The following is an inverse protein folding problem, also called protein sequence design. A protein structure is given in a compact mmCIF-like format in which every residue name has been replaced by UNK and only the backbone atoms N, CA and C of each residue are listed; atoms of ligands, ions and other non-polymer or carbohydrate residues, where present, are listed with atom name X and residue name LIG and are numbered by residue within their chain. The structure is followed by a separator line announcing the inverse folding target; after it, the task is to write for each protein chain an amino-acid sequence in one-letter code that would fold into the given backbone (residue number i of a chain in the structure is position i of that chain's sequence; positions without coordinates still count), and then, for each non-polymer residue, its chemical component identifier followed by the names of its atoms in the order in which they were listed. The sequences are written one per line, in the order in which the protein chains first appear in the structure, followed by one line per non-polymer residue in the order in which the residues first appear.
data_IF_940313623427
#
_entry.id   IF_940313623427
#
_cell.length_a   1.000
_cell.length_b   1.000
_cell.length_c   1.000
_cell.angle_alpha   90.00
_cell.angle_beta   90.00
_cell.angle_gamma   90.00
#
_symmetry.space_group_name_H-M   'P 1'
#
loop_
_entity.id
_entity.type
_entity.pdbx_description
1 polymer ?
#
# COMPACT_ATOMS: atom_id res chain seq x y z
N UNK A 1 1.11 32.05 -27.68
CA UNK A 1 1.18 32.80 -26.40
C UNK A 1 0.73 32.46 -25.00
N UNK A 2 1.20 33.10 -23.65
CA UNK A 2 0.21 32.52 -23.26
C UNK A 2 -1.39 33.16 -22.36
N UNK A 3 -2.02 32.65 -21.77
CA UNK A 3 -3.53 33.13 -21.95
C UNK A 3 -2.80 34.17 -20.96
N UNK A 4 -3.57 35.02 -20.86
CA UNK A 4 -3.84 36.47 -20.00
C UNK A 4 -5.06 36.09 -18.83
N UNK A 5 -3.43 36.18 -17.64
CA UNK A 5 -3.53 35.61 -16.48
C UNK A 5 -3.12 34.39 -16.12
N UNK A 6 -1.72 33.93 -17.15
CA UNK A 6 -1.24 32.68 -16.86
C UNK A 6 -1.92 31.14 -17.27
N UNK A 7 -1.40 30.59 -17.43
CA UNK A 7 -1.82 29.10 -17.63
C UNK A 7 -1.96 28.33 -16.27
N UNK A 8 -3.83 27.83 -16.34
CA UNK A 8 -3.91 26.74 -15.35
C UNK A 8 -2.94 26.02 -14.66
N UNK A 9 -2.85 25.12 -13.78
CA UNK A 9 -2.33 24.15 -13.04
C UNK A 9 -2.99 22.98 -13.83
N UNK A 10 -2.76 22.49 -15.01
CA UNK A 10 -3.67 21.31 -15.88
C UNK A 10 -2.56 21.26 -17.00
N UNK A 11 -2.12 19.89 -17.75
CA UNK A 11 -1.63 19.28 -18.15
C UNK A 11 -0.24 19.41 -18.16
N UNK A 12 0.74 19.85 -18.96
CA UNK A 12 1.77 20.54 -19.40
C UNK A 12 2.25 20.98 -17.75
N UNK A 13 1.59 22.04 -18.11
CA UNK A 13 1.64 23.28 -16.77
C UNK A 13 2.21 22.35 -15.60
N UNK A 14 1.33 21.53 -15.05
CA UNK A 14 1.18 20.90 -13.96
C UNK A 14 2.46 19.76 -14.25
N UNK A 15 2.56 18.98 -15.10
CA UNK A 15 3.87 18.16 -15.56
C UNK A 15 5.15 18.65 -14.98
N UNK A 16 5.19 19.72 -15.69
CA UNK A 16 6.53 20.89 -15.46
C UNK A 16 6.66 21.18 -13.87
N UNK A 17 5.34 22.26 -13.37
CA UNK A 17 5.60 22.28 -12.06
C UNK A 17 5.96 21.21 -10.53
N UNK A 18 4.96 19.75 -11.37
CA UNK A 18 5.57 19.10 -10.47
C UNK A 18 6.65 18.03 -10.38
N UNK A 19 7.63 18.31 -11.30
CA UNK A 19 9.66 17.71 -11.46
C UNK A 19 10.12 19.05 -11.26
N UNK A 20 9.84 20.35 -11.58
CA UNK A 20 10.50 21.63 -11.25
C UNK A 20 10.36 22.28 -9.87
N UNK A 21 11.22 22.54 -8.87
CA UNK A 21 12.55 23.04 -8.94
C UNK A 21 13.23 21.90 -9.30
N UNK A 22 14.17 21.72 -9.18
CA UNK A 22 15.20 20.06 -9.63
C UNK A 22 16.62 20.91 -8.56
N UNK A 23 17.23 20.24 -7.70
CA UNK A 23 18.36 20.81 -6.78
C UNK A 23 19.03 19.79 -7.30
N UNK A 24 20.71 19.91 -6.71
CA UNK A 24 21.44 19.30 -6.50
C UNK A 24 21.69 18.35 -5.78
N UNK A 25 22.78 17.46 -5.55
CA UNK A 25 22.91 16.88 -4.14
C UNK A 25 23.24 17.47 -3.12
N UNK A 26 23.87 18.38 -3.48
CA UNK A 26 24.78 19.49 -2.66
C UNK A 26 24.25 20.84 -2.20
N UNK A 27 23.26 20.92 -2.90
CA UNK A 27 22.58 21.87 -2.44
C UNK A 27 23.08 23.18 -3.33
N UNK A 28 23.88 23.22 -4.01
CA UNK A 28 25.07 24.41 -4.70
C UNK A 28 24.08 25.08 -5.85
N UNK A 29 23.16 24.14 -6.60
CA UNK A 29 22.34 24.66 -8.05
C UNK A 29 21.05 24.37 -8.03
N UNK A 30 20.45 25.14 -8.57
CA UNK A 30 19.04 24.49 -8.32
C UNK A 30 18.16 24.88 -10.38
N UNK A 31 17.21 23.91 -10.89
CA UNK A 31 17.39 24.50 -12.20
C UNK A 31 15.56 24.38 -11.90
N UNK A 32 15.12 26.01 -12.72
CA UNK A 32 13.47 26.14 -12.07
C UNK A 32 13.10 26.22 -13.71
N UNK A 33 11.72 25.79 -13.71
CA UNK A 33 10.94 25.87 -14.87
C UNK A 33 10.06 27.28 -14.34
N UNK A 34 10.12 27.80 -15.98
CA UNK A 34 9.87 29.36 -15.65
C UNK A 34 8.25 29.67 -16.45
N UNK A 35 8.30 28.99 -17.98
CA UNK A 35 7.92 29.24 -18.69
C UNK A 35 7.14 28.11 -19.78
N UNK A 36 6.24 27.79 -20.68
CA UNK A 36 6.88 27.33 -21.90
C UNK A 36 5.91 27.61 -23.25
N UNK A 37 6.44 27.43 -24.34
CA UNK A 37 5.73 28.23 -24.97
C UNK A 37 6.05 26.86 -26.91
N UNK A 38 4.77 27.18 -27.95
CA UNK A 38 4.73 26.13 -28.66
C UNK A 38 5.30 26.91 -29.85
N UNK A 39 6.30 26.73 -30.79
CA UNK A 39 6.33 27.64 -32.06
C UNK A 39 5.49 26.97 -32.79
N UNK A 40 5.50 27.54 -34.28
CA UNK A 40 4.52 27.26 -35.11
C UNK A 40 4.79 26.19 -35.99
N UNK A 41 4.48 25.25 -35.93
CA UNK A 41 4.39 23.96 -37.09
C UNK A 41 5.21 24.02 -38.00
N UNK A 42 6.47 23.48 -38.51
CA UNK A 42 7.23 24.00 -39.35
C UNK A 42 6.38 23.81 -40.55
N UNK A 43 5.87 22.79 -41.10
CA UNK A 43 4.41 22.35 -42.25
C UNK A 43 3.79 21.81 -41.69
N UNK A 44 2.23 22.95 -42.33
CA UNK A 44 1.34 22.44 -42.46
C UNK A 44 0.31 20.60 -42.85
N UNK A 45 -0.88 20.49 -42.34
CA UNK A 45 -1.19 19.16 -42.44
C UNK A 45 -1.25 18.84 -43.88
N UNK A 46 -1.34 19.32 -44.46
CA UNK A 46 -1.37 18.53 -46.43
C UNK A 46 0.34 18.65 -46.06
N UNK A 47 1.31 19.50 -46.23
CA UNK A 47 2.84 19.16 -46.63
C UNK A 47 3.24 17.88 -45.47
N UNK A 48 2.63 17.80 -44.46
CA UNK A 48 2.78 16.49 -43.17
C UNK A 48 2.49 15.25 -43.97
N UNK A 49 0.92 15.49 -44.81
CA UNK A 49 0.72 13.84 -45.44
C UNK A 49 1.81 13.73 -46.69
N UNK A 50 1.79 14.65 -47.95
CA UNK A 50 2.14 14.73 -48.87
C UNK A 50 3.77 13.95 -49.07
N UNK A 51 4.46 14.72 -47.92
CA UNK A 51 5.86 14.35 -47.04
C UNK A 51 6.70 13.18 -46.31
N UNK A 52 5.01 12.51 -45.46
CA UNK A 52 5.29 11.40 -44.94
C UNK A 52 5.88 11.98 -43.44
N UNK A 53 5.59 13.07 -42.98
CA UNK A 53 5.77 14.30 -42.27
C UNK A 53 4.83 14.13 -40.50
N UNK A 54 5.60 14.16 -40.12
CA UNK A 54 4.59 14.42 -38.34
C UNK A 54 4.06 15.47 -38.44
N UNK A 55 2.97 16.05 -37.90
CA UNK A 55 2.49 17.52 -37.88
C UNK A 55 2.66 17.52 -36.23
N UNK A 56 3.09 18.90 -36.09
CA UNK A 56 4.09 19.34 -34.66
C UNK A 56 4.38 20.22 -34.34
N UNK A 57 4.45 20.81 -33.63
CA UNK A 57 5.19 21.98 -32.83
C UNK A 57 6.23 21.99 -31.78
N UNK A 58 6.94 22.79 -32.31
CA UNK A 58 8.57 22.41 -31.53
C UNK A 58 8.17 22.96 -30.08
N UNK A 59 8.05 22.48 -28.84
CA UNK A 59 8.21 22.83 -27.57
C UNK A 59 9.58 23.19 -26.77
N UNK A 60 9.41 24.71 -26.84
CA UNK A 60 10.58 25.53 -26.18
C UNK A 60 10.07 26.00 -24.81
N UNK A 61 10.98 25.30 -23.66
CA UNK A 61 10.33 25.84 -21.98
C UNK A 61 11.62 26.62 -21.91
N UNK A 62 11.24 28.15 -20.97
CA UNK A 62 12.27 28.69 -20.41
C UNK A 62 12.60 28.42 -19.25
N UNK A 63 14.27 28.05 -18.90
CA UNK A 63 14.55 27.73 -17.39
C UNK A 63 15.42 28.58 -16.91
N UNK A 64 15.54 28.41 -15.77
CA UNK A 64 16.29 29.64 -15.10
C UNK A 64 17.71 28.55 -14.14
N UNK A 65 18.65 28.41 -14.37
CA UNK A 65 19.56 27.59 -13.59
C UNK A 65 20.02 28.76 -12.75
N UNK A 66 20.14 28.76 -11.22
CA UNK A 66 20.29 29.61 -10.20
C UNK A 66 21.65 28.74 -9.40
N UNK A 67 23.11 29.22 -9.44
CA UNK A 67 23.87 28.83 -8.84
C UNK A 67 24.04 29.37 -7.47
N UNK A 68 24.03 28.61 -6.14
CA UNK A 68 24.18 29.74 -5.25
C UNK A 68 25.76 29.28 -4.24
N UNK A 69 26.07 30.45 -3.51
CA UNK A 69 27.47 30.08 -2.77
C UNK A 69 27.10 29.93 -1.82
N UNK A 70 27.51 28.96 -1.13
CA UNK A 70 27.63 28.13 -0.25
C UNK A 70 28.63 28.62 1.17
N UNK A 71 28.11 29.59 2.52
CA UNK A 71 28.90 29.81 3.26
C UNK A 71 29.28 28.18 4.17
N UNK A 72 30.41 27.89 4.57
CA UNK A 72 31.05 26.18 4.97
C UNK A 72 30.60 26.53 6.33
N UNK A 73 30.52 27.59 7.27
CA UNK A 73 30.75 28.12 8.74
C UNK A 73 29.52 28.78 9.34
N UNK A 74 28.64 28.94 8.69
CA UNK A 74 26.92 29.25 8.41
C UNK A 74 26.17 28.64 8.08
N UNK A 75 26.49 27.89 6.91
CA UNK A 75 25.24 27.31 6.25
C UNK A 75 24.41 28.23 5.44
N UNK A 76 24.85 29.01 5.42
CA UNK A 76 23.86 30.22 4.67
C UNK A 76 24.09 30.27 3.17
N UNK A 77 23.14 30.00 2.55
CA UNK A 77 23.20 29.88 0.99
C UNK A 77 22.58 31.73 0.39
N UNK A 78 23.47 31.88 -0.35
CA UNK A 78 23.40 33.55 -0.99
C UNK A 78 23.17 32.69 -2.64
N UNK A 79 22.98 33.68 -3.70
CA UNK A 79 22.67 33.84 -5.31
C UNK A 79 24.22 33.98 -5.46
N UNK A 80 24.80 33.26 -6.25
CA UNK A 80 25.87 33.74 -6.75
C UNK A 80 25.71 34.07 -8.11
N UNK A 81 24.97 33.38 -9.19
CA UNK A 81 24.55 33.68 -10.37
C UNK A 81 23.10 33.11 -11.18
N UNK A 82 22.67 33.69 -11.74
CA UNK A 82 21.38 33.62 -12.59
C UNK A 82 21.52 33.06 -13.49
N UNK A 83 21.14 31.95 -14.92
CA UNK A 83 21.41 32.48 -15.93
C UNK A 83 19.59 31.34 -16.45
N UNK A 84 18.75 32.27 -17.45
CA UNK A 84 17.41 32.03 -17.95
C UNK A 84 17.81 31.57 -19.75
N UNK A 85 17.20 30.62 -19.97
CA UNK A 85 17.45 29.97 -21.42
C UNK A 85 16.22 29.41 -21.34
N UNK A 86 15.81 29.54 -23.11
CA UNK A 86 14.92 28.84 -23.65
C UNK A 86 15.82 27.38 -24.72
N UNK A 87 15.31 26.43 -23.59
CA UNK A 87 15.94 24.74 -24.39
C UNK A 87 14.44 24.72 -24.88
N UNK A 88 15.60 23.88 -26.42
CA UNK A 88 13.91 22.98 -26.47
C UNK A 88 14.22 21.16 -26.15
N UNK A 89 12.60 20.81 -26.43
CA UNK A 89 11.97 19.84 -25.35
C UNK A 89 11.13 18.90 -26.41
N UNK A 90 11.66 19.13 -27.68
CA UNK A 90 10.77 18.13 -28.40
C UNK A 90 9.87 18.86 -29.48
N UNK A 91 9.48 17.71 -30.27
CA UNK A 91 8.80 18.02 -31.12
C UNK A 91 7.29 17.38 -30.31
N UNK A 92 6.06 18.23 -30.37
CA UNK A 92 4.99 17.63 -29.42
C UNK A 92 3.43 17.34 -30.97
N UNK A 93 3.07 16.55 -31.18
CA UNK A 93 2.39 16.07 -32.34
C UNK A 93 0.72 17.06 -31.66
N UNK A 94 0.49 17.48 -33.29
CA UNK A 94 -0.75 19.01 -33.01
C UNK A 94 -2.06 17.55 -32.94
N UNK A 95 -3.26 17.90 -32.74
CA UNK A 95 -4.18 17.61 -33.16
C UNK A 95 -4.74 18.32 -34.03
N UNK A 96 -5.55 17.86 -35.18
CA UNK A 96 -6.30 18.61 -36.32
C UNK A 96 -7.43 19.67 -35.87
N UNK A 97 -7.99 19.67 -36.99
CA UNK A 97 -9.23 20.07 -36.69
C UNK A 97 -10.58 19.26 -36.42
N UNK A 98 -10.37 17.84 -36.80
CA UNK A 98 -11.26 17.01 -36.99
C UNK A 98 -10.73 16.05 -35.85
N UNK A 99 -9.62 15.95 -34.57
CA UNK A 99 -9.72 15.42 -34.02
C UNK A 99 -8.52 14.24 -34.30
N UNK A 100 -7.68 14.18 -34.99
CA UNK A 100 -7.19 13.59 -35.36
C UNK A 100 -5.71 13.98 -35.67
N UNK A 101 -4.64 13.18 -35.50
CA UNK A 101 -3.06 13.38 -35.53
C UNK A 101 -2.48 13.19 -36.71
N UNK A 102 -1.38 13.51 -37.43
CA UNK A 102 -0.98 13.63 -38.39
C UNK A 102 0.82 12.62 -37.81
N UNK A 103 0.59 11.19 -38.18
CA UNK A 103 2.20 10.45 -37.95
C UNK A 103 2.70 9.50 -39.03
N UNK A 104 3.94 10.53 -39.50
CA UNK A 104 4.19 9.95 -40.18
C UNK A 104 3.58 10.18 -41.53
N UNK A 105 3.01 11.19 -42.19
CA UNK A 105 2.23 11.36 -43.20
C UNK A 105 0.84 10.73 -43.08
N UNK A 106 0.46 9.94 -41.98
CA UNK A 106 -0.61 8.92 -42.24
C UNK A 106 -1.66 9.42 -40.74
N UNK A 107 -2.70 9.94 -41.27
CA UNK A 107 -4.32 10.38 -40.32
C UNK A 107 -3.88 8.95 -39.28
N UNK A 108 -4.05 9.65 -37.92
CA UNK A 108 -4.24 8.54 -36.54
C UNK A 108 -5.31 8.76 -36.11
N UNK A 109 -6.18 8.21 -35.20
CA UNK A 109 -6.80 8.89 -33.87
C UNK A 109 -6.26 7.76 -32.83
N UNK A 110 -6.28 8.82 -31.54
CA UNK A 110 -6.22 8.11 -30.34
C UNK A 110 -7.65 8.01 -29.81
N UNK A 111 -7.74 6.71 -29.02
CA UNK A 111 -9.51 6.53 -28.87
C UNK A 111 -8.88 6.75 -27.68
N UNK A 112 -10.27 7.31 -26.46
CA UNK A 112 -10.32 7.28 -25.06
C UNK A 112 -10.24 6.25 -24.70
N UNK A 113 -9.47 5.82 -23.54
CA UNK A 113 -9.17 4.20 -22.36
C UNK A 113 -10.32 4.17 -21.70
N UNK A 114 -10.99 3.30 -21.49
CA UNK A 114 -11.59 3.23 -20.08
C UNK A 114 -10.94 2.27 -19.53
N UNK A 115 -10.63 2.95 -18.26
CA UNK A 115 -9.34 2.62 -17.12
C UNK A 115 -10.64 1.95 -15.54
N UNK A 116 -9.88 1.50 -15.26
CA UNK A 116 -9.83 1.36 -13.53
C UNK A 116 -9.73 2.75 -13.08
N UNK A 117 -10.83 2.90 -12.51
CA UNK A 117 -10.95 4.67 -11.28
C UNK A 117 -10.12 4.14 -10.63
N UNK A 118 -9.30 5.25 -9.83
CA UNK A 118 -8.58 5.42 -8.53
C UNK A 118 -8.87 4.68 -6.94
N UNK A 119 -8.79 3.54 -6.18
CA UNK A 119 -9.39 3.61 -5.52
C UNK A 119 -8.89 2.31 -4.60
N UNK A 120 -10.00 1.45 -3.93
CA UNK A 120 -9.58 0.13 -3.38
C UNK A 120 -10.51 -0.39 -3.46
N UNK A 121 -10.51 -1.96 -4.26
CA UNK A 121 -11.58 -2.99 -4.76
C UNK A 121 -11.28 -4.83 -3.53
N UNK A 122 -12.42 -4.94 -3.68
CA UNK A 122 -12.45 -6.22 -3.74
C UNK A 122 -13.04 -6.99 -4.14
N UNK A 123 -12.41 -8.52 -4.63
CA UNK A 123 -13.20 -9.04 -5.34
C UNK A 123 -13.18 -10.71 -5.26
N UNK A 124 -13.56 -11.71 -5.46
CA UNK A 124 -12.71 -12.97 -5.47
C UNK A 124 -13.33 -13.84 -6.95
N UNK A 125 -12.38 -14.79 -7.40
CA UNK A 125 -12.15 -15.40 -8.26
C UNK A 125 -13.02 -16.25 -9.05
N UNK A 126 -14.38 -16.54 -8.04
CA UNK A 126 -15.43 -17.11 -8.47
C UNK A 126 -15.42 -18.66 -8.34
N UNK A 127 -14.21 -19.39 -7.69
CA UNK A 127 -13.62 -20.52 -7.49
C UNK A 127 -12.94 -21.26 -8.77
N UNK A 128 -12.37 -20.02 -9.26
CA UNK A 128 -12.27 -20.87 -11.02
C UNK A 128 -10.61 -20.67 -10.63
N UNK A 129 -10.25 -20.70 -9.91
CA UNK A 129 -8.29 -20.70 -9.75
C UNK A 129 -7.93 -21.59 -8.97
N UNK A 130 -8.95 -22.64 -8.19
CA UNK A 130 -8.21 -23.48 -7.49
C UNK A 130 -9.44 -24.79 -7.75
N UNK A 131 -9.13 -25.95 -7.59
CA UNK A 131 -9.88 -27.51 -7.78
C UNK A 131 -10.71 -27.61 -7.15
N UNK A 132 -11.17 -26.81 -6.17
CA UNK A 132 -11.58 -27.09 -4.94
C UNK A 132 -12.96 -26.60 -4.78
N UNK A 133 -12.79 -25.73 -5.94
CA UNK A 133 -13.87 -24.10 -5.95
C UNK A 133 -14.05 -23.45 -5.07
N UNK A 134 -13.27 -23.13 -3.68
CA UNK A 134 -12.96 -22.51 -3.02
C UNK A 134 -12.43 -20.96 -3.38
N UNK A 135 -13.18 -20.12 -2.96
CA UNK A 135 -13.17 -18.50 -3.41
C UNK A 135 -12.00 -18.08 -2.86
N UNK A 136 -11.04 -17.47 -3.81
CA UNK A 136 -9.75 -16.86 -3.45
C UNK A 136 -10.40 -15.49 -3.44
N UNK A 137 -10.33 -14.51 -1.93
CA UNK A 137 -10.62 -13.00 -1.79
C UNK A 137 -9.13 -12.49 -2.31
N UNK A 138 -9.21 -11.28 -3.17
CA UNK A 138 -8.71 -10.63 -3.05
C UNK A 138 -9.02 -8.97 -3.28
N UNK A 139 -7.81 -8.39 -2.83
CA UNK A 139 -7.89 -6.77 -2.55
C UNK A 139 -7.01 -6.05 -3.12
N UNK A 140 -6.90 -4.94 -4.23
CA UNK A 140 -6.32 -4.31 -4.80
C UNK A 140 -6.59 -2.96 -4.83
N UNK A 141 -5.62 -2.37 -4.81
CA UNK A 141 -5.46 -1.04 -4.52
C UNK A 141 -4.53 -0.52 -5.71
N UNK A 142 -5.33 0.77 -6.44
CA UNK A 142 -5.13 1.42 -7.57
C UNK A 142 -4.88 2.59 -7.24
N UNK A 143 -3.97 3.48 -7.56
CA UNK A 143 -3.41 4.65 -7.61
C UNK A 143 -3.70 5.19 -8.78
N UNK A 144 -4.05 6.64 -8.81
CA UNK A 144 -3.83 7.40 -10.40
C UNK A 144 -2.74 7.28 -11.03
N UNK A 145 -1.83 7.52 -10.09
CA UNK A 145 -0.07 7.23 -10.33
C UNK A 145 0.43 6.82 -9.14
N UNK A 146 1.33 5.40 -9.27
CA UNK A 146 2.35 5.01 -8.89
C UNK A 146 2.18 3.47 -8.89
N UNK A 147 2.92 2.37 -7.53
CA UNK A 147 2.52 1.19 -7.94
C UNK A 147 1.25 0.78 -7.51
N UNK A 148 1.07 -0.26 -7.87
CA UNK A 148 -0.35 -1.05 -7.66
C UNK A 148 0.02 -1.93 -6.46
N UNK A 149 -1.19 -2.02 -5.51
CA UNK A 149 -0.76 -2.99 -4.23
C UNK A 149 -1.88 -3.74 -4.37
N UNK A 150 -1.96 -5.32 -4.47
CA UNK A 150 -2.77 -6.41 -4.22
C UNK A 150 -2.58 -7.31 -3.23
N UNK A 151 -3.45 -7.72 -2.35
CA UNK A 151 -3.58 -8.08 -1.44
C UNK A 151 -4.23 -9.32 -1.75
N UNK A 152 -3.69 -11.45 -1.52
CA UNK A 152 -4.61 -11.72 -2.19
C UNK A 152 -4.21 -13.42 -1.16
N UNK A 153 -5.33 -14.16 -1.12
CA UNK A 153 -5.33 -15.20 -0.09
C UNK A 153 -5.29 -16.31 -1.59
N UNK A 154 -4.45 -17.05 -0.71
CA UNK A 154 -3.99 -18.44 -1.56
C UNK A 154 -4.98 -19.59 -1.48
N UNK A 155 -4.60 -20.91 -1.50
CA UNK A 155 -5.66 -22.02 -1.40
C UNK A 155 -5.63 -22.59 0.09
N UNK A 156 -4.65 -21.85 0.88
CA UNK A 156 -3.85 -22.46 2.54
C UNK A 156 -4.36 -21.27 3.21
N UNK A 157 -5.85 -20.73 2.85
CA UNK A 157 -5.48 -19.38 3.72
C UNK A 157 -4.34 -18.59 4.04
N UNK A 158 -3.02 -18.62 3.52
CA UNK A 158 -2.24 -17.67 3.95
C UNK A 158 -2.72 -16.15 2.83
N UNK A 159 -2.44 -15.10 3.75
CA UNK A 159 -2.04 -13.70 2.98
C UNK A 159 -1.11 -13.12 2.44
N UNK A 160 -0.91 -12.63 1.00
CA UNK A 160 0.17 -12.48 0.23
C UNK A 160 -0.08 -11.05 -0.29
N UNK A 161 0.65 -9.75 -0.27
CA UNK A 161 1.08 -8.98 -1.02
C UNK A 161 1.73 -8.91 -2.42
N UNK A 162 1.14 -8.54 -3.01
CA UNK A 162 1.92 -8.21 -4.51
C UNK A 162 2.06 -6.86 -4.83
N UNK A 163 2.89 -6.14 -5.16
CA UNK A 163 3.40 -5.29 -6.18
C UNK A 163 3.93 -4.77 -6.85
N UNK A 164 3.01 -4.29 -7.87
CA UNK A 164 2.97 -3.87 -9.16
C UNK A 164 2.93 -5.38 -10.15
N UNK A 165 2.59 -6.35 -9.94
CA UNK A 165 2.30 -7.91 -10.27
C UNK A 165 3.30 -8.61 -10.04
N UNK A 166 4.42 -8.29 -8.82
CA UNK A 166 5.68 -8.98 -9.13
C UNK A 166 5.57 -10.00 -7.95
N UNK A 167 6.82 -10.97 -7.80
CA UNK A 167 6.41 -12.26 -6.69
C UNK A 167 5.69 -11.64 -5.42
N UNK A 168 5.07 -12.66 -4.87
CA UNK A 168 4.12 -12.43 -4.09
C UNK A 168 5.11 -13.06 -2.41
N UNK A 169 4.70 -12.13 -1.25
CA UNK A 169 5.67 -12.01 0.13
C UNK A 169 4.14 -11.75 0.98
N UNK A 170 4.73 -12.71 1.70
CA UNK A 170 3.60 -12.84 3.10
C UNK A 170 3.39 -11.20 3.54
N UNK A 171 1.70 -11.01 3.79
CA UNK A 171 1.31 -9.77 4.32
C UNK A 171 2.00 -9.17 5.50
N UNK A 172 2.17 -10.21 6.36
CA UNK A 172 3.27 -9.89 7.52
C UNK A 172 3.99 -9.07 7.05
N UNK A 173 5.38 -9.53 6.29
CA UNK A 173 6.22 -9.09 5.76
C UNK A 173 6.18 -7.39 5.47
N UNK A 174 4.74 -7.11 4.74
CA UNK A 174 4.75 -5.68 4.36
C UNK A 174 4.15 -4.82 5.73
N UNK A 175 3.50 -5.79 6.38
CA UNK A 175 3.31 -4.88 7.85
C UNK A 175 4.38 -4.94 9.02
N UNK A 176 5.28 -5.40 8.72
CA UNK A 176 6.74 -5.33 9.61
C UNK A 176 7.54 -4.20 8.76
N UNK A 177 7.92 -4.20 7.59
CA UNK A 177 7.96 -3.00 7.15
C UNK A 177 7.41 -1.57 7.27
N UNK A 178 6.06 -1.55 7.82
CA UNK A 178 4.97 -0.39 7.97
C UNK A 178 5.95 -0.24 9.45
N UNK A 179 6.45 -1.04 10.27
CA UNK A 179 7.34 -1.01 11.51
C UNK A 179 6.35 -1.18 12.33
N UNK A 180 5.62 -2.17 11.88
CA UNK A 180 4.87 -3.62 13.19
C UNK A 180 5.73 -4.81 13.57
N UNK A 181 5.70 -5.17 14.88
CA UNK A 181 6.48 -6.16 15.01
C UNK A 181 5.21 -7.52 15.15
N UNK A 182 5.32 -8.72 15.24
CA UNK A 182 4.68 -9.84 15.34
C UNK A 182 3.46 -9.53 16.52
N UNK A 183 3.72 -9.24 17.56
CA UNK A 183 2.29 -8.72 18.88
C UNK A 183 1.65 -7.45 18.12
N UNK A 184 2.33 -6.66 17.47
CA UNK A 184 1.83 -5.46 17.24
C UNK A 184 0.22 -5.93 15.92
N UNK A 185 0.86 -7.22 14.77
CA UNK A 185 -0.33 -7.45 14.05
C UNK A 185 -0.86 -8.22 14.67
N UNK A 186 -0.76 -8.85 15.51
CA UNK A 186 -1.61 -10.09 16.05
C UNK A 186 -2.98 -9.13 16.70
N UNK A 187 -2.30 -8.34 17.73
CA UNK A 187 -3.62 -7.32 18.49
C UNK A 187 -3.95 -6.50 17.68
N UNK A 188 -3.67 -6.30 16.14
CA UNK A 188 -4.35 -5.43 15.26
C UNK A 188 -5.69 -5.99 14.36
N UNK A 189 -5.36 -7.17 14.41
CA UNK A 189 -6.37 -8.17 13.66
C UNK A 189 -7.08 -9.41 14.68
N UNK A 190 -6.21 -9.84 15.92
CA UNK A 190 -7.28 -10.36 16.63
C UNK A 190 -7.59 -9.43 17.96
N UNK A 191 -8.94 -9.98 18.69
CA UNK A 191 -9.09 -9.74 19.76
C UNK A 191 -8.07 -10.51 21.14
N UNK A 192 -7.83 -10.24 22.36
CA UNK A 192 -7.55 -10.82 22.99
C UNK A 192 -8.53 -11.54 24.21
N UNK A 193 -7.91 -12.57 24.66
CA UNK A 193 -8.95 -13.02 25.83
C UNK A 193 -7.96 -13.51 26.94
N UNK A 194 -8.20 -13.36 28.08
CA UNK A 194 -7.40 -14.00 29.18
C UNK A 194 -8.22 -14.69 29.69
N UNK A 195 -7.16 -16.16 29.83
CA UNK A 195 -7.19 -17.22 30.51
C UNK A 195 -6.82 -17.35 31.61
N UNK A 196 -7.52 -17.52 33.19
CA UNK A 196 -6.96 -16.75 34.21
C UNK A 196 -7.15 -18.87 35.17
N UNK A 197 -5.94 -18.79 35.93
CA UNK A 197 -5.66 -20.49 36.69
C UNK A 197 -5.99 -19.54 37.74
N UNK A 198 -7.33 -20.82 38.51
CA UNK A 198 -7.91 -20.87 39.75
C UNK A 198 -7.57 -22.38 40.15
N UNK A 199 -6.76 -22.45 41.06
CA UNK A 199 -6.63 -23.81 41.60
C UNK A 199 -6.08 -24.90 40.33
N UNK A 200 -6.59 -25.42 40.05
CA UNK A 200 -6.57 -26.73 39.21
C UNK A 200 -7.50 -26.64 37.83
N UNK A 201 -7.54 -25.65 38.06
CA UNK A 201 -8.82 -25.20 36.21
C UNK A 201 -8.12 -24.03 35.89
N UNK A 202 -8.99 -23.73 34.94
CA UNK A 202 -8.49 -22.26 33.96
C UNK A 202 -10.01 -21.92 34.35
N UNK A 203 -10.20 -20.25 34.16
CA UNK A 203 -11.02 -19.72 33.99
C UNK A 203 -11.22 -19.29 33.13
N UNK A 204 -12.49 -19.23 31.76
CA UNK A 204 -11.83 -18.26 30.32
C UNK A 204 -13.49 -17.57 30.32
N UNK A 205 -13.22 -15.93 29.52
CA UNK A 205 -14.83 -15.37 29.83
C UNK A 205 -15.70 -15.84 29.21
N UNK A 206 -17.22 -15.56 29.57
CA UNK A 206 -17.98 -16.28 28.82
C UNK A 206 -18.78 -15.17 27.66
N UNK A 207 -18.48 -15.66 26.24
CA UNK A 207 -18.85 -14.51 25.32
C UNK A 207 -20.16 -15.02 24.97
N UNK A 208 -21.59 -14.47 24.14
CA UNK A 208 -22.69 -14.79 23.97
C UNK A 208 -22.00 -15.38 22.53
N UNK A 209 -21.53 -14.33 21.67
CA UNK A 209 -21.42 -14.76 20.06
C UNK A 209 -20.53 -15.73 20.08
N UNK A 210 -19.28 -15.86 20.63
CA UNK A 210 -18.56 -17.36 20.69
C UNK A 210 -19.63 -18.55 20.79
N UNK A 211 -20.24 -18.42 22.19
CA UNK A 211 -21.02 -19.92 22.79
C UNK A 211 -21.82 -20.15 21.94
N UNK A 212 -22.27 -19.15 21.15
CA UNK A 212 -23.73 -19.55 20.62
C UNK A 212 -23.28 -20.36 19.05
N UNK A 213 -24.27 -21.49 19.19
CA UNK A 213 -24.32 -22.54 17.74
C UNK A 213 -22.98 -23.75 18.36
N UNK A 214 -22.27 -23.29 19.17
CA UNK A 214 -21.32 -24.45 19.88
C UNK A 214 -21.65 -25.67 20.43
N UNK A 215 -21.55 -26.50 20.24
CA UNK A 215 -21.72 -27.95 20.59
C UNK A 215 -20.87 -28.45 22.22
N UNK A 216 -21.29 -27.93 23.49
CA UNK A 216 -20.53 -28.16 24.58
C UNK A 216 -20.15 -29.72 24.01
N UNK A 217 -18.51 -29.94 24.11
CA UNK A 217 -18.00 -31.04 23.87
C UNK A 217 -17.58 -32.01 25.82
N UNK A 218 -17.44 -31.08 26.51
CA UNK A 218 -18.13 -31.80 27.81
C UNK A 218 -19.11 -30.52 28.63
N UNK A 219 -19.26 -30.88 29.99
CA UNK A 219 -20.02 -29.96 30.75
C UNK A 219 -19.61 -28.35 30.69
N UNK A 220 -20.05 -27.76 30.67
CA UNK A 220 -20.29 -26.17 30.62
C UNK A 220 -20.24 -26.05 31.90
N UNK A 221 -19.33 -25.28 33.11
CA UNK A 221 -19.49 -25.27 34.15
C UNK A 221 -19.12 -23.76 34.30
N UNK A 222 -20.30 -23.12 35.14
CA UNK A 222 -19.86 -21.55 35.76
C UNK A 222 -18.72 -21.28 37.18
N UNK A 223 -17.61 -20.83 36.39
CA UNK A 223 -16.49 -20.51 37.33
C UNK A 223 -17.34 -20.00 38.76
N UNK A 224 -18.23 -19.32 38.69
CA UNK A 224 -18.03 -18.74 39.84
C UNK A 224 -19.18 -19.26 40.69
N UNK A 225 -20.10 -20.08 40.52
CA UNK A 225 -21.36 -20.88 41.26
C UNK A 225 -20.93 -22.24 41.30
N UNK A 226 -20.20 -23.00 40.34
CA UNK A 226 -19.48 -24.28 40.29
C UNK A 226 -20.92 -25.35 39.30
N UNK A 227 -21.82 -24.60 39.11
CA UNK A 227 -23.10 -25.52 38.23
C UNK A 227 -23.10 -25.80 37.07
N UNK A 228 -23.70 -26.98 36.80
CA UNK A 228 -23.49 -26.69 35.18
C UNK A 228 -24.63 -26.53 34.11
N UNK A 229 -24.05 -25.23 33.66
CA UNK A 229 -24.89 -24.11 32.90
C UNK A 229 -25.50 -25.10 31.50
N UNK A 230 -24.77 -25.66 31.17
CA UNK A 230 -24.75 -26.68 29.73
C UNK A 230 -24.46 -27.87 30.15
N UNK A 231 -24.85 -29.30 30.09
CA UNK A 231 -24.81 -30.57 29.76
C UNK A 231 -23.92 -30.94 28.40
N UNK A 232 -23.12 -31.63 28.52
CA UNK A 232 -22.19 -32.26 27.80
C UNK A 232 -23.27 -32.64 26.15
N UNK A 233 -23.04 -32.58 25.14
CA UNK A 233 -23.39 -32.82 23.44
C UNK A 233 -25.08 -31.45 23.53
N UNK A 234 -25.17 -30.99 24.23
CA UNK A 234 -26.16 -30.12 24.33
C UNK A 234 -25.55 -28.83 23.15
N UNK A 235 -26.25 -28.83 22.32
CA UNK A 235 -25.78 -27.10 21.48
C UNK A 235 -26.02 -25.95 22.04
N UNK A 236 -25.22 -25.04 22.06
CA UNK A 236 -26.45 -23.61 23.04
C UNK A 236 -26.86 -23.24 21.51
N UNK A 237 -28.05 -22.68 21.60
CA UNK A 237 -29.13 -21.85 21.52
C UNK A 237 -28.44 -20.35 21.22
N UNK A 238 -28.62 -19.39 20.47
CA UNK A 238 -28.80 -17.99 20.50
C UNK A 238 -29.59 -17.37 21.56
N UNK A 239 -30.57 -17.53 22.19
CA UNK A 239 -31.54 -17.81 23.35
C UNK A 239 -30.75 -17.95 24.07
N UNK A 240 -30.23 -19.30 24.84
CA UNK A 240 -29.90 -19.97 25.62
C UNK A 240 -28.56 -18.97 26.38
N UNK A 241 -27.92 -19.02 25.28
CA UNK A 241 -26.17 -17.96 25.53
C UNK A 241 -26.70 -16.52 25.61
N UNK A 242 -27.78 -16.00 25.45
CA UNK A 242 -28.34 -14.78 25.54
C UNK A 242 -28.44 -15.03 27.20
N UNK A 243 -29.77 -16.16 27.69
CA UNK A 243 -30.20 -16.43 28.83
C UNK A 243 -29.29 -16.62 29.86
N UNK A 244 -28.06 -17.35 29.25
CA UNK A 244 -27.08 -17.10 30.55
C UNK A 244 -26.41 -15.64 30.58
N UNK A 245 -25.89 -15.27 30.12
CA UNK A 245 -25.28 -13.53 30.17
C UNK A 245 -26.23 -12.83 30.71
N UNK A 246 -27.71 -13.02 30.83
CA UNK A 246 -28.49 -12.38 31.47
C UNK A 246 -28.93 -12.55 32.88
N UNK A 247 -28.75 -14.21 33.35
CA UNK A 247 -28.02 -14.58 34.38
C UNK A 247 -27.22 -14.20 35.42
N UNK A 248 -26.17 -13.41 34.55
CA UNK A 248 -25.04 -13.27 35.10
C UNK A 248 -23.79 -14.09 35.06
N UNK A 249 -23.50 -15.40 34.07
CA UNK A 249 -22.92 -15.96 33.76
C UNK A 249 -21.28 -14.68 33.16
N UNK A 250 -20.60 -15.11 33.74
CA UNK A 250 -19.11 -14.59 33.55
C UNK A 250 -17.93 -14.76 33.04
N UNK A 251 -17.76 -16.01 33.44
CA UNK A 251 -16.31 -17.13 33.30
C UNK A 251 -17.07 -18.72 33.15
N UNK A 252 -16.54 -19.21 32.34
CA UNK A 252 -16.55 -20.63 32.70
C UNK A 252 -15.45 -21.60 33.15
N UNK A 253 -15.25 -22.65 33.69
CA UNK A 253 -14.53 -23.52 34.17
C UNK A 253 -14.10 -24.28 32.93
N UNK A 254 -12.79 -24.32 32.51
CA UNK A 254 -11.87 -25.04 31.42
C UNK A 254 -11.08 -26.20 31.64
N UNK A 255 -10.76 -26.83 31.53
CA UNK A 255 -9.90 -27.57 32.00
C UNK A 255 -8.35 -27.77 30.91
N UNK A 256 -7.04 -28.20 30.93
CA UNK A 256 -5.77 -27.97 30.29
C UNK A 256 -6.24 -28.79 29.02
N UNK A 257 -7.45 -29.35 28.71
CA UNK A 257 -7.41 -30.24 27.08
C UNK A 257 -8.15 -29.03 26.09
N UNK A 258 -9.04 -28.10 27.35
CA UNK A 258 -9.91 -27.15 26.51
C UNK A 258 -8.78 -25.81 25.90
N UNK A 259 -7.35 -25.93 26.68
CA UNK A 259 -6.80 -24.91 26.35
C UNK A 259 -6.04 -25.06 24.54
N UNK A 260 -6.18 -26.57 24.06
CA UNK A 260 -5.03 -26.87 23.19
C UNK A 260 -5.77 -26.44 21.73
N UNK A 261 -4.73 -25.78 21.05
CA UNK A 261 -5.21 -25.46 19.34
C UNK A 261 -5.58 -24.04 19.90
N UNK A 262 -5.32 -23.28 21.10
CA UNK A 262 -5.47 -21.78 20.97
C UNK A 262 -3.74 -21.50 20.75
N UNK A 263 -4.39 -20.08 20.31
CA UNK A 263 -3.02 -19.42 19.97
C UNK A 263 -2.67 -18.30 20.77
N UNK A 264 -1.30 -18.59 21.42
CA UNK A 264 -0.78 -17.07 22.37
C UNK A 264 -1.00 -15.47 21.56
N UNK A 265 -1.36 -14.63 22.67
CA UNK A 265 -1.41 -13.55 22.44
C UNK A 265 -0.58 -11.98 22.45
N UNK A 266 0.74 -13.12 22.93
CA UNK A 266 1.96 -11.95 23.44
C UNK A 266 3.07 -13.18 24.09
N UNK A 267 4.34 -12.82 23.82
CA UNK A 267 5.60 -13.29 23.84
C UNK A 267 5.55 -13.60 25.49
N UNK A 268 5.89 -15.14 25.92
CA UNK A 268 5.98 -15.74 27.48
C UNK A 268 7.51 -15.29 27.32
N UNK A 269 7.95 -14.35 28.24
CA UNK A 269 9.25 -13.83 28.67
C UNK A 269 9.71 -14.21 30.06
N UNK A 270 10.84 -14.18 30.31
CA UNK A 270 11.15 -14.79 31.74
C UNK A 270 12.17 -13.07 32.25
N UNK A 271 11.22 -12.54 32.83
CA UNK A 271 11.46 -11.32 33.45
C UNK A 271 12.64 -11.10 33.60
N UNK A 272 13.28 -12.66 34.52
CA UNK A 272 15.13 -12.26 34.91
C UNK A 272 16.19 -12.31 33.95
N UNK A 273 16.11 -12.98 32.77
CA UNK A 273 17.25 -13.83 32.13
C UNK A 273 17.01 -12.70 30.96
N UNK A 274 15.26 -12.01 30.75
CA UNK A 274 15.35 -11.58 29.21
C UNK A 274 14.95 -12.80 27.92
N UNK A 275 15.01 -13.75 28.19
CA UNK A 275 14.79 -15.07 27.77
C UNK A 275 13.27 -15.10 27.09
N UNK A 276 13.30 -15.59 25.27
CA UNK A 276 12.14 -15.60 25.54
C UNK A 276 11.41 -17.45 25.28
N UNK A 277 10.36 -17.53 25.90
CA UNK A 277 10.49 -19.23 26.11
C UNK A 277 9.23 -19.71 25.11
N UNK A 278 8.58 -18.56 24.35
CA UNK A 278 6.94 -18.65 23.81
C UNK A 278 7.08 -17.49 22.97
N UNK A 279 6.51 -17.22 21.70
CA UNK A 279 6.43 -16.20 21.16
C UNK A 279 5.05 -16.35 20.67
N UNK A 280 4.56 -14.98 20.73
CA UNK A 280 3.20 -14.68 20.05
C UNK A 280 2.53 -14.85 18.66
N UNK A 281 1.60 -15.82 18.90
CA UNK A 281 1.12 -16.87 18.03
C UNK A 281 1.22 -17.98 18.06
N UNK A 282 2.28 -18.54 18.54
CA UNK A 282 2.85 -20.14 19.05
C UNK A 282 1.49 -20.87 19.71
N UNK A 283 1.38 -21.62 18.86
CA UNK A 283 0.09 -22.92 19.05
C UNK A 283 0.12 -23.40 20.89
N UNK A 284 -1.15 -22.98 21.80
CA UNK A 284 -0.74 -24.86 22.84
C UNK A 284 -0.93 -25.78 22.78
N UNK A 285 0.10 -26.20 22.82
CA UNK A 285 0.39 -27.72 22.95
C UNK A 285 0.14 -28.37 23.85
N UNK A 286 0.48 -29.53 23.90
CA UNK A 286 1.33 -30.14 25.19
C UNK A 286 2.58 -30.15 25.89
N UNK A 287 3.95 -29.45 24.66
CA UNK A 287 4.72 -29.03 25.25
C UNK A 287 4.91 -27.35 25.58
N UNK A 288 4.15 -26.67 24.89
CA UNK A 288 4.81 -25.22 25.41
C UNK A 288 3.28 -24.88 26.44
N UNK A 289 2.00 -25.65 26.63
CA UNK A 289 1.44 -25.70 28.01
C UNK A 289 2.37 -26.05 29.24
N UNK A 290 3.50 -27.02 29.14
CA UNK A 290 4.56 -27.57 29.54
C UNK A 290 5.53 -26.20 30.25
N UNK A 291 5.72 -25.81 28.99
CA UNK A 291 6.73 -24.41 29.68
C UNK A 291 6.28 -22.98 29.69
N UNK A 292 4.86 -23.09 29.81
CA UNK A 292 3.88 -21.93 30.50
C UNK A 292 3.63 -22.40 31.38
N UNK A 293 3.25 -23.33 32.01
CA UNK A 293 2.84 -23.77 33.60
C UNK A 293 4.03 -23.95 34.35
N UNK A 294 5.30 -23.96 33.71
CA UNK A 294 7.15 -24.01 34.50
C UNK A 294 7.23 -23.29 34.57
N UNK A 295 6.67 -21.75 33.65
CA UNK A 295 7.32 -20.12 33.90
C UNK A 295 7.08 -19.91 35.05
N UNK A 296 5.60 -20.41 35.39
CA UNK A 296 4.47 -19.86 36.63
C UNK A 296 3.48 -19.09 36.16
N UNK A 297 2.68 -18.75 35.07
CA UNK A 297 2.08 -18.09 34.38
C UNK A 297 0.88 -18.17 35.04
N UNK A 298 0.01 -17.29 35.81
CA UNK A 298 -1.31 -17.81 36.33
C UNK A 298 -2.24 -17.01 35.42
N UNK A 299 -1.40 -16.29 34.56
CA UNK A 299 -2.61 -15.52 33.10
C UNK A 299 -2.02 -15.68 32.12
N UNK A 300 -3.05 -16.21 31.34
CA UNK A 300 -2.66 -16.40 29.78
C UNK A 300 -3.35 -15.38 28.86
N UNK A 301 -2.68 -14.89 27.88
CA UNK A 301 -3.51 -13.50 26.94
C UNK A 301 -3.82 -14.59 25.34
N UNK A 302 -4.85 -15.04 25.01
CA UNK A 302 -4.93 -16.36 23.80
C UNK A 302 -5.20 -15.15 23.08
N UNK A 303 -5.39 -15.36 21.66
CA UNK A 303 -5.85 -14.89 20.25
C UNK A 303 -7.62 -15.43 20.30
N UNK A 304 -8.33 -14.00 20.15
CA UNK A 304 -9.73 -14.89 19.85
C UNK A 304 -9.84 -15.20 18.49
N UNK A 305 -9.69 -16.38 18.14
CA UNK A 305 -10.23 -17.35 17.19
C UNK A 305 -10.57 -18.85 17.30
N UNK A 306 -11.65 -18.56 16.73
CA UNK A 306 -12.62 -19.39 16.69
C UNK A 306 -12.71 -20.74 15.96
N UNK A 307 -12.30 -20.18 14.30
CA UNK A 307 -12.04 -20.96 13.34
C UNK A 307 -13.84 -21.10 12.43
N UNK A 308 -14.25 -20.68 13.07
CA UNK A 308 -15.96 -20.20 12.54
C UNK A 308 -16.56 -18.79 12.27
N UNK A 309 -16.50 -17.87 13.08
CA UNK A 309 -16.79 -17.02 12.64
C UNK A 309 -15.15 -15.74 12.69
N UNK A 310 -14.05 -16.04 12.79
CA UNK A 310 -12.76 -15.46 13.05
C UNK A 310 -11.69 -16.73 12.49
N UNK A 311 -10.97 -16.78 11.86
CA UNK A 311 -9.95 -17.35 10.90
C UNK A 311 -8.41 -16.56 11.45
N UNK A 312 -7.61 -17.74 11.16
CA UNK A 312 -6.43 -17.69 12.02
C UNK A 312 -5.52 -17.15 10.73
N UNK A 313 -5.99 -16.63 10.05
CA UNK A 313 -5.35 -16.13 8.44
C UNK A 313 -3.98 -15.31 8.81
N UNK A 314 -4.27 -14.07 9.63
CA UNK A 314 -2.87 -13.60 9.91
C UNK A 314 -1.93 -14.06 10.45
N UNK A 315 -2.37 -14.67 11.52
CA UNK A 315 -1.30 -15.52 12.57
C UNK A 315 -0.72 -16.67 11.73
N UNK A 316 -1.40 -17.52 10.94
CA UNK A 316 -0.84 -18.64 9.86
C UNK A 316 -0.18 -17.91 9.25
N UNK A 317 -0.39 -16.46 8.61
CA UNK A 317 0.62 -15.60 7.50
C UNK A 317 2.11 -15.78 8.22
N UNK A 318 1.97 -14.93 9.61
CA UNK A 318 2.66 -14.53 10.33
C UNK A 318 3.97 -15.80 10.26
N UNK A 319 3.24 -17.18 10.99
CA UNK A 319 3.73 -18.22 11.03
C UNK A 319 4.86 -19.12 10.19
N UNK A 320 4.11 -18.78 8.66
CA UNK A 320 5.02 -18.97 7.38
C UNK A 320 5.61 -17.72 7.10
N UNK A 321 5.77 -16.42 7.70
CA UNK A 321 7.16 -15.27 7.08
C UNK A 321 7.91 -15.90 7.59
N UNK A 322 9.34 -15.47 6.70
CA UNK A 322 10.57 -15.78 7.17
C UNK A 322 11.43 -14.58 7.84
N UNK A 323 10.86 -13.15 7.67
CA UNK A 323 11.15 -12.30 7.97
C UNK A 323 10.99 -12.23 9.59
N UNK A 324 12.04 -12.03 10.19
CA UNK A 324 11.55 -11.67 12.24
C UNK A 324 11.76 -9.85 12.35
N UNK A 325 12.37 -9.25 11.76
CA UNK A 325 12.18 -8.14 11.72
C UNK A 325 11.57 -7.33 11.10
N UNK A 326 11.76 -5.67 10.80
CA UNK A 326 11.39 -4.57 9.70
C UNK A 326 12.36 -4.69 8.79
N UNK A 327 13.86 -4.90 9.42
CA UNK A 327 14.86 -4.61 7.94
C UNK A 327 14.93 -6.21 7.80
N UNK A 328 14.64 -7.25 8.00
CA UNK A 328 14.44 -8.46 7.05
C UNK A 328 13.73 -8.28 5.45
N UNK A 329 12.49 -7.56 6.77
CA UNK A 329 10.92 -7.42 5.33
C UNK A 329 11.44 -6.27 4.43
N UNK A 330 11.76 -5.32 4.96
CA UNK A 330 12.30 -4.54 3.66
C UNK A 330 13.34 -4.69 2.69
N UNK A 331 14.60 -5.61 3.00
CA UNK A 331 15.33 -6.34 2.38
C UNK A 331 14.37 -7.40 1.46
N UNK A 332 13.29 -7.94 1.77
CA UNK A 332 12.91 -9.23 0.96
C UNK A 332 11.88 -8.51 -0.08
N UNK A 333 11.20 -7.14 0.54
CA UNK A 333 10.81 -6.39 -0.71
C UNK A 333 11.50 -5.93 -1.53
N UNK A 334 12.55 -4.81 -1.34
CA UNK A 334 13.53 -4.61 -1.76
C UNK A 334 14.26 -5.65 -3.28
N UNK A 335 14.86 -6.79 -2.73
CA UNK A 335 15.01 -8.08 -3.70
C UNK A 335 13.71 -8.01 -5.08
N UNK A 336 12.48 -8.34 -4.19
CA UNK A 336 11.80 -8.31 -5.14
C UNK A 336 11.34 -7.15 -6.11
N UNK A 337 11.77 -5.98 -5.89
CA UNK A 337 11.54 -4.61 -6.38
C UNK A 337 12.76 -4.38 -7.60
N UNK A 338 14.26 -5.06 -6.85
CA UNK A 338 15.21 -4.73 -7.53
C UNK A 338 15.78 -6.27 -7.61
N UNK A 339 16.09 -7.51 -8.61
CA UNK A 339 16.43 -8.80 -8.15
C UNK A 339 17.86 -8.68 -8.80
N UNK A 340 18.97 -9.12 -7.84
CA UNK A 340 20.25 -9.02 -8.03
C UNK A 340 21.31 -7.56 -7.38
N UNK A 341 20.62 -6.22 -7.03
CA UNK A 341 21.45 -5.79 -6.06
C UNK A 341 20.72 -6.30 -4.78
N UNK A 342 22.19 -5.81 -3.85
CA UNK A 342 22.45 -6.07 -2.70
C UNK A 342 21.75 -4.86 -2.27
N UNK A 343 20.13 -4.81 -0.77
CA UNK A 343 20.10 -4.15 -0.01
C UNK A 343 20.95 -3.71 0.99
N UNK A 344 20.71 -2.07 1.38
CA UNK A 344 21.31 -1.77 2.53
C UNK A 344 20.03 -0.73 2.69
N UNK A 345 19.94 -0.51 4.94
CA UNK A 345 18.94 -0.32 5.31
C UNK A 345 18.46 1.07 4.83
N UNK A 346 19.17 1.80 4.59
CA UNK A 346 19.01 3.32 3.59
C UNK A 346 17.73 3.02 2.68
N UNK A 347 19.08 2.47 1.65
CA UNK A 347 18.45 2.52 0.18
C UNK A 347 16.50 1.68 0.23
N UNK A 348 17.01 0.37 1.08
CA UNK A 348 15.36 -0.66 1.50
C UNK A 348 14.40 0.54 1.43
N UNK A 349 14.91 1.41 2.57
CA UNK A 349 13.35 2.03 3.58
C UNK A 349 13.11 3.57 2.21
N UNK A 350 13.65 3.65 1.80
CA UNK A 350 14.06 4.92 1.14
C UNK A 350 13.12 4.63 -0.25
N UNK A 351 13.56 3.24 -1.05
CA UNK A 351 12.49 2.67 -1.83
C UNK A 351 11.30 2.09 -1.09
N UNK A 352 11.04 1.61 -0.09
CA UNK A 352 9.79 1.83 0.64
C UNK A 352 8.82 2.96 0.55
N UNK A 353 9.70 4.03 1.16
CA UNK A 353 8.98 5.04 1.10
C UNK A 353 8.09 5.52 -0.46
N UNK A 354 9.24 5.44 -1.33
CA UNK A 354 8.96 5.71 -2.74
C UNK A 354 7.56 5.09 -3.15
N UNK A 355 7.45 3.98 -2.68
CA UNK A 355 6.22 3.15 -3.34
C UNK A 355 5.19 3.78 -3.20
N UNK A 356 4.22 4.31 -1.47
CA UNK A 356 3.71 4.22 -1.28
C UNK A 356 3.36 5.86 -0.81
N UNK A 357 4.16 6.57 -0.23
CA UNK A 357 4.33 7.19 0.92
C UNK A 357 4.81 8.76 0.35
N UNK A 358 5.58 8.62 -0.76
CA UNK A 358 5.68 9.91 -1.27
C UNK A 358 4.59 10.35 -2.38
N UNK A 359 4.78 11.89 -2.31
CA UNK A 359 3.77 12.14 -2.95
C UNK A 359 3.35 12.59 -4.81
N UNK A 360 4.99 12.75 -4.93
CA UNK A 360 6.16 12.65 -6.20
C UNK A 360 6.19 11.76 -7.02
N UNK A 361 5.76 10.29 -6.27
CA UNK A 361 5.66 9.30 -6.90
C UNK A 361 4.58 8.39 -6.81
N UNK A 362 3.33 8.61 -6.02
CA UNK A 362 1.99 8.01 -5.54
C UNK A 362 1.13 8.73 -5.15
N UNK A 363 0.53 9.20 -6.10
CA UNK A 363 -0.81 9.72 -5.76
C UNK A 363 -2.47 8.87 -6.06
N UNK A 364 -3.49 8.94 -5.15
CA UNK A 364 -4.66 8.02 -5.08
C UNK A 364 -5.58 9.27 -6.38
N UNK A 365 -5.25 10.54 -6.64
CA UNK A 365 -6.28 11.39 -6.93
C UNK A 365 -7.51 11.53 -5.79
N UNK A 366 -7.94 12.98 -5.82
CA UNK A 366 -9.32 13.53 -4.76
C UNK A 366 -9.82 12.20 -4.74
N UNK A 367 -10.32 12.13 -6.00
CA UNK A 367 -11.28 11.15 -6.04
C UNK A 367 -11.51 9.55 -5.45
N UNK A 368 -10.24 8.48 -5.81
CA UNK A 368 -9.75 7.46 -5.11
C UNK A 368 -9.48 7.78 -3.98
N UNK A 369 -9.21 8.91 -3.51
CA UNK A 369 -9.08 9.11 -1.97
C UNK A 369 -10.73 8.69 -1.17
N UNK A 370 -11.69 9.96 -1.74
CA UNK A 370 -12.64 9.88 -1.37
C UNK A 370 -13.23 8.34 -1.06
N UNK A 371 -13.39 7.67 -2.77
CA UNK A 371 -13.76 5.72 -2.59
C UNK A 371 -13.21 5.19 -1.93
N UNK A 372 -11.46 5.48 -1.60
CA UNK A 372 -11.05 4.35 -0.49
C UNK A 372 -11.86 4.90 1.00
N UNK A 373 -12.07 6.16 1.56
CA UNK A 373 -12.59 6.55 2.81
C UNK A 373 -13.64 5.42 2.78
N UNK A 374 -14.58 5.66 1.73
CA UNK A 374 -16.08 5.50 1.80
C UNK A 374 -16.06 3.71 1.97
N UNK A 375 -15.13 3.12 1.27
CA UNK A 375 -14.92 1.65 0.98
C UNK A 375 -14.93 1.23 2.45
N UNK A 376 -13.62 1.90 2.84
CA UNK A 376 -12.75 1.43 4.24
C UNK A 376 -13.57 1.75 5.79
N UNK A 377 -14.61 2.61 5.49
CA UNK A 377 -15.01 3.82 6.60
C UNK A 377 -13.79 4.68 7.04
N UNK A 378 -13.19 5.09 6.43
CA UNK A 378 -11.92 6.13 7.15
C UNK A 378 -12.35 7.54 6.99
N UNK A 379 -11.56 8.55 7.86
CA UNK A 379 -11.58 9.62 8.04
C UNK A 379 -10.24 10.10 7.48
N UNK A 380 -10.32 10.95 6.42
CA UNK A 380 -9.15 11.24 5.84
C UNK A 380 -9.25 12.38 4.86
N UNK A 381 -8.97 13.83 5.19
CA UNK A 381 -9.00 14.36 4.24
C UNK A 381 -8.76 13.97 2.50
N UNK A 382 -9.41 14.39 1.56
CA UNK A 382 -9.22 14.32 -0.10
C UNK A 382 -8.35 14.78 -0.35
N UNK A 383 -7.39 15.73 0.32
CA UNK A 383 -6.34 16.21 0.01
C UNK A 383 -5.01 15.32 0.05
N UNK A 384 -4.93 14.19 0.99
CA UNK A 384 -4.45 13.52 1.40
C UNK A 384 -3.82 11.95 0.44
N UNK A 385 -3.64 12.31 -0.46
CA UNK A 385 -3.32 11.43 -2.04
C UNK A 385 -2.39 10.14 -1.63
N UNK A 386 -1.69 10.01 -0.97
CA UNK A 386 -0.77 9.29 -0.34
C UNK A 386 -1.37 8.07 0.02
N UNK A 387 -0.71 6.82 0.24
CA UNK A 387 -1.15 5.94 1.44
C UNK A 387 -0.28 6.50 2.57
N UNK A 388 -1.60 5.47 3.31
CA UNK A 388 -1.04 5.34 5.04
C UNK A 388 -1.16 4.11 5.92
N UNK A 389 -0.65 4.09 6.58
CA UNK A 389 -0.62 3.02 7.62
C UNK A 389 -1.68 2.41 7.70
N UNK A 390 -2.40 3.34 7.96
CA UNK A 390 -4.37 2.86 8.39
C UNK A 390 -4.99 2.52 7.08
N UNK A 391 -4.46 2.95 6.27
CA UNK A 391 -5.20 2.51 5.24
C UNK A 391 -4.85 0.97 4.69
N UNK A 392 -3.29 0.84 4.65
CA UNK A 392 -3.22 -0.45 4.35
C UNK A 392 -4.18 -1.40 5.19
N UNK A 393 -3.66 -1.16 6.85
CA UNK A 393 -3.84 -2.08 7.63
C UNK A 393 -5.97 -2.14 7.50
N UNK A 394 -6.39 -1.66 7.06
CA UNK A 394 -7.75 -1.40 6.65
C UNK A 394 -8.23 -2.06 5.39
N UNK A 395 -7.09 -2.23 4.40
CA UNK A 395 -7.05 -3.29 2.95
C UNK A 395 -7.02 -4.30 3.75
N UNK A 396 -6.49 -4.90 4.97
CA UNK A 396 -5.92 -6.14 5.34
C UNK A 396 -7.02 -6.40 5.92
N UNK A 397 -7.39 -5.82 6.89
CA UNK A 397 -8.41 -6.08 7.75
C UNK A 397 -9.34 -6.48 7.22
N UNK A 398 -10.48 -5.45 5.94
CA UNK A 398 -11.95 -5.94 5.30
C UNK A 398 -11.79 -7.18 4.48
N UNK A 399 -10.23 -7.34 3.95
CA UNK A 399 -10.20 -8.86 3.01
C UNK A 399 -10.13 -9.79 3.96
N UNK A 400 -9.54 -10.34 5.19
CA UNK A 400 -9.74 -10.75 6.47
C UNK A 400 -11.32 -11.04 6.36
N UNK A 401 -12.13 -10.02 6.56
CA UNK A 401 -13.54 -9.92 6.91
C UNK A 401 -14.22 -10.91 6.10
N UNK A 402 -14.21 -10.59 5.48
CA UNK A 402 -15.13 -10.62 3.42
C UNK A 402 -14.45 -12.28 3.74
N UNK A 403 -13.38 -12.69 3.86
CA UNK A 403 -13.12 -14.07 4.27
C UNK A 403 -13.89 -14.90 5.35
N UNK A 404 -14.27 -14.33 6.31
CA UNK A 404 -15.19 -14.86 7.40
C UNK A 404 -16.02 -14.08 7.18
N UNK A 405 -16.74 -14.06 5.72
CA UNK A 405 -18.24 -13.70 5.65
C UNK A 405 -18.92 -12.62 5.74
N UNK A 406 -18.25 -11.44 6.36
CA UNK A 406 -18.38 -10.22 6.89
C UNK A 406 -17.99 -9.20 5.74
N UNK A 407 -18.79 -8.77 5.21
CA UNK A 407 -19.32 -7.96 4.19
C UNK A 407 -19.30 -7.98 2.87
N UNK A 408 -19.36 -7.03 1.38
CA UNK A 408 -19.49 -7.60 0.05
C UNK A 408 -18.30 -7.44 -1.03
N UNK A 409 -18.30 -8.23 -1.64
CA UNK A 409 -17.52 -7.53 -2.93
C UNK A 409 -17.96 -6.72 -3.66
N UNK A 410 -17.18 -6.19 -4.31
CA UNK A 410 -17.22 -4.74 -5.16
C UNK A 410 -17.26 -5.20 -6.51
N UNK A 411 -18.53 -5.33 -7.22
CA UNK A 411 -18.14 -5.58 -8.66
C UNK A 411 -17.30 -4.33 -9.64
N UNK A 412 -15.70 -4.95 -9.98
CA UNK A 412 -15.01 -3.90 -9.95
C UNK A 412 -15.23 -4.06 -11.89
N UNK A 413 -15.61 -4.44 -12.40
CA UNK A 413 -16.28 -3.89 -13.94
C UNK A 413 -17.78 -3.18 -14.24
N UNK A 414 -18.51 -3.04 -13.01
CA UNK A 414 -19.18 -1.34 -12.97
C UNK A 414 -18.59 -0.14 -13.38
N UNK A 415 -19.67 0.35 -14.31
CA UNK A 415 -19.22 1.63 -15.10
C UNK A 415 -18.76 2.85 -14.18
N UNK A 416 -19.82 2.92 -13.10
CA UNK A 416 -18.85 3.85 -11.49
C UNK A 416 -17.70 3.19 -11.35
N UNK A 417 -16.78 2.34 -11.73
CA UNK A 417 -15.50 1.97 -11.30
C UNK A 417 -14.61 2.15 -12.37
N UNK A 418 -15.23 2.30 -13.54
CA UNK A 418 -14.40 2.88 -14.43
C UNK A 418 -14.44 4.37 -14.87
N UNK A 419 -13.10 5.12 -15.07
CA UNK A 419 -12.89 6.26 -16.30
C UNK A 419 -12.43 6.05 -16.86
N UNK A 420 -12.98 7.31 -17.72
CA UNK A 420 -12.65 7.46 -19.21
C UNK A 420 -11.31 8.21 -19.22
N UNK A 421 -10.29 7.66 -19.70
CA UNK A 421 -8.73 8.49 -20.30
C UNK A 421 -8.77 9.40 -21.37
N UNK A 422 -9.00 11.00 -20.96
CA UNK A 422 -8.85 11.51 -22.68
C UNK A 422 -7.52 11.39 -23.47
N UNK A 423 -7.38 12.14 -24.51
CA UNK A 423 -5.86 11.76 -25.41
C UNK A 423 -4.89 12.91 -24.40
N UNK A 424 -5.40 13.97 -24.03
CA UNK A 424 -4.81 14.94 -22.83
C UNK A 424 -4.24 13.97 -21.62
N UNK A 425 -4.96 13.20 -21.09
CA UNK A 425 -4.31 12.42 -19.80
C UNK A 425 -3.22 11.95 -20.18
N UNK A 426 -3.47 10.39 -21.36
CA UNK A 426 -2.42 10.26 -21.30
C UNK A 426 -1.20 10.63 -21.99
N UNK A 427 -1.40 11.79 -22.70
CA UNK A 427 -0.02 12.26 -23.10
C UNK A 427 0.92 12.75 -21.92
N UNK A 428 -0.39 13.50 -21.18
CA UNK A 428 0.31 14.48 -19.72
C UNK A 428 1.04 13.34 -18.99
N UNK A 429 0.82 12.09 -18.54
CA UNK A 429 0.94 10.75 -18.39
C UNK A 429 2.91 10.47 -18.97
N UNK A 430 2.73 10.61 -20.05
CA UNK A 430 3.53 10.01 -20.77
C UNK A 430 4.68 11.29 -20.49
N UNK A 431 4.34 12.07 -21.01
CA UNK A 431 5.79 13.68 -21.01
C UNK A 431 6.00 13.24 -19.38
N UNK A 432 5.32 13.26 -18.66
CA UNK A 432 5.44 12.87 -17.04
C UNK A 432 6.90 11.78 -17.22
N UNK A 433 6.60 10.87 -17.81
CA UNK A 433 7.36 9.98 -17.16
C UNK A 433 9.22 10.24 -18.02
N UNK A 434 8.95 10.55 -18.97
CA UNK A 434 9.68 11.21 -19.79
C UNK A 434 10.39 11.98 -18.87
N UNK A 435 9.56 13.35 -18.25
CA UNK A 435 10.26 14.00 -17.56
C UNK A 435 10.98 13.82 -16.31
N UNK A 436 10.73 12.81 -15.61
CA UNK A 436 11.05 12.13 -14.90
C UNK A 436 12.15 10.96 -14.67
N UNK A 437 12.57 10.86 -16.17
CA UNK A 437 13.85 10.09 -16.32
C UNK A 437 14.82 10.73 -16.69
N UNK A 438 14.63 12.33 -17.26
CA UNK A 438 15.50 13.83 -17.38
C UNK A 438 15.65 14.01 -15.86
N UNK A 439 15.00 14.21 -14.98
CA UNK A 439 15.03 15.00 -13.48
C UNK A 439 16.47 14.34 -13.06
N UNK A 440 16.20 12.93 -12.81
CA UNK A 440 17.42 11.64 -12.49
C UNK A 440 19.10 12.33 -13.10
N UNK A 441 18.86 12.58 -14.83
CA UNK A 441 19.76 12.75 -15.18
C UNK A 441 20.24 13.94 -15.74
N UNK A 442 19.29 15.18 -15.04
CA UNK A 442 20.22 16.77 -14.51
C UNK A 442 20.32 16.29 -13.74
N UNK A 443 20.09 16.07 -12.10
CA UNK A 443 20.47 15.84 -10.82
C UNK A 443 21.74 15.88 -11.13
N UNK A 444 22.08 14.19 -11.63
CA UNK A 444 23.98 13.48 -11.63
C UNK A 444 24.32 14.64 -12.66
N UNK A 445 24.27 14.99 -13.76
CA UNK A 445 24.60 16.23 -14.55
C UNK A 445 25.39 17.44 -13.68
N UNK A 446 24.52 18.28 -13.02
CA UNK A 446 24.99 19.37 -12.20
C UNK A 446 25.88 19.12 -11.04
N UNK A 447 25.68 17.64 -10.59
CA UNK A 447 26.52 17.18 -9.48
C UNK A 447 28.30 16.95 -9.98
N UNK A 448 28.03 16.47 -10.77
CA UNK A 448 29.43 15.95 -11.94
C UNK A 448 30.17 17.38 -12.51
N UNK A 449 29.49 18.56 -13.28
CA UNK A 449 29.99 19.29 -13.59
C UNK A 449 30.27 20.35 -13.19
N UNK A 450 31.77 21.57 -13.93
CA UNK A 450 31.71 22.74 -12.74
C UNK A 450 30.56 23.77 -13.30
N UNK A 451 29.67 23.95 -12.50
CA UNK A 451 28.10 24.74 -12.79
C UNK A 451 28.32 26.38 -12.98
N UNK A 452 29.42 26.62 -12.85
CA UNK A 452 29.41 28.16 -12.87
C UNK A 452 30.11 28.31 -14.88
N UNK A 453 30.01 27.28 -15.68
CA UNK A 453 30.02 27.44 -16.73
C UNK A 453 29.40 27.21 -17.98
N UNK A 454 28.15 26.33 -17.20
CA UNK A 454 27.11 25.81 -17.64
C UNK A 454 26.43 26.39 -17.91
N UNK A 455 25.40 26.27 -18.84
CA UNK A 455 24.45 27.43 -19.59
C UNK A 455 22.88 25.73 -19.72
N UNK A 456 21.28 26.11 -19.30
CA UNK A 456 20.37 25.43 -18.79
C UNK A 456 20.06 23.96 -19.97
N UNK A 457 20.39 24.56 -21.46
CA UNK A 457 20.32 23.52 -22.36
C UNK A 457 21.40 22.27 -22.53
N UNK A 458 22.64 22.52 -21.34
CA UNK A 458 23.69 21.94 -21.72
C UNK A 458 23.62 20.40 -20.12
N UNK A 459 22.60 20.66 -19.31
CA UNK A 459 22.14 19.56 -18.07
C UNK A 459 20.77 19.40 -19.13
N UNK A 460 19.97 19.30 -20.18
CA UNK A 460 19.19 19.00 -20.50
C UNK A 460 19.14 17.91 -21.92
N UNK A 461 18.91 16.87 -21.15
CA UNK A 461 18.87 16.39 -23.18
C UNK A 461 17.24 15.54 -23.32
N UNK A 462 16.76 16.78 -24.28
CA UNK A 462 15.18 16.10 -24.60
C UNK A 462 14.69 14.38 -25.09
N UNK A 463 15.54 14.07 -25.87
CA UNK A 463 15.37 12.40 -26.15
C UNK A 463 14.64 11.81 -25.27
N UNK A 464 14.66 11.33 -23.87
CA UNK A 464 13.93 11.06 -23.10
C UNK A 464 12.57 11.31 -22.55
N UNK A 465 12.02 12.20 -23.37
CA UNK A 465 10.65 13.05 -22.82
C UNK A 465 10.45 13.60 -24.46
N UNK A 466 11.09 13.33 -25.67
CA UNK A 466 10.22 13.35 -26.98
C UNK A 466 9.83 11.85 -27.64
#
# INVERSE_FOLDING_TARGET
DEPKGGRPDEGLQAVFRSVFPISDFSGTSMLEFVKYEFEAPKFDVDECRQRDLTYAAPLKVTLRLIVFDLDEDTGAKSIKDIKEQDVYMGDMPLMTSNGTFIINGTERVIVSQMHRSPGVFFDHDKGKSHSSGKLLFAARVIPYRGSWLDIEFDSKDVVHARIDRRRKIPVTSLLMALGMDGEEILSTFYNKITYKKSGDHWRIPFNVERFRGLKAVGDLVDADSGEVVVEAGKKITARQAKQLAEKGLKAIKATEDDLFGSYLAEDIVNYASGEIFLEAGDEIDEKTLKVLLAAGEEEIQILDIDHVNVGAYIRNTLAVDKNESRQDALFDIYRVMRPGEPPTLETAEAMFNSLFFDSERYDLSAVGRVKMNMRLELDAEDTVRVLRKEDILAVVKTLVELRDGKGEIDDIDNLGNRRVRSVGELMENQYRVGLLRMERAIKERMSSIEIDTVMPQDLINAKPAA
#
